data_IF_171025980929
#
_entry.id   IF_171025980929
#
_cell.length_a   1.000
_cell.length_b   1.000
_cell.length_c   1.000
_cell.angle_alpha   90.00
_cell.angle_beta   90.00
_cell.angle_gamma   90.00
#
_symmetry.space_group_name_H-M   'P 1'
#
loop_
_entity.id
_entity.type
_entity.pdbx_description
1 polymer ?
#
# COMPACT_ATOMS: atom_id res chain seq x y z
N UNK A 1 -9.53 -1.88 25.57
CA UNK A 1 -8.39 -1.54 25.20
C UNK A 1 -8.47 -0.46 24.76
N UNK A 2 -8.22 0.70 24.87
CA UNK A 2 -8.59 2.04 24.69
C UNK A 2 -7.73 2.09 22.91
N UNK A 3 -8.22 3.10 21.90
CA UNK A 3 -7.55 3.32 21.14
C UNK A 3 -6.43 3.68 20.55
N UNK A 4 -5.85 4.53 21.45
CA UNK A 4 -4.50 5.10 21.93
C UNK A 4 -3.38 3.55 21.85
N UNK A 5 -3.63 2.93 23.34
CA UNK A 5 -3.18 1.86 23.36
C UNK A 5 -3.01 0.68 22.61
N UNK A 6 -4.20 0.35 21.87
CA UNK A 6 -4.15 -0.10 20.35
C UNK A 6 -2.99 0.50 19.85
N UNK A 7 -3.09 1.57 19.23
CA UNK A 7 -2.16 2.00 17.96
C UNK A 7 -1.11 2.01 18.53
N UNK A 8 -0.30 2.36 19.76
CA UNK A 8 0.75 2.26 20.50
C UNK A 8 1.51 0.39 20.05
N UNK A 9 0.55 -0.29 20.14
CA UNK A 9 1.18 -1.47 20.45
C UNK A 9 1.07 -1.87 18.93
N UNK A 10 0.42 -1.67 18.44
CA UNK A 10 0.59 -2.11 16.11
C UNK A 10 2.14 -1.30 16.14
N UNK A 11 2.03 -0.27 16.48
CA UNK A 11 3.14 0.54 16.21
C UNK A 11 4.51 -0.04 16.95
N UNK A 12 4.82 -0.29 18.13
CA UNK A 12 5.72 -1.45 18.79
C UNK A 12 6.41 -2.50 17.75
N UNK A 13 5.02 -3.17 17.72
CA UNK A 13 5.02 -4.22 16.89
C UNK A 13 5.53 -4.13 15.38
N UNK A 14 5.38 -3.28 14.90
CA UNK A 14 5.97 -2.68 13.33
C UNK A 14 7.14 -2.51 13.65
N UNK A 15 7.74 -2.04 14.69
CA UNK A 15 9.22 -1.47 15.08
C UNK A 15 9.74 -2.52 14.90
N UNK A 16 9.22 -3.77 15.57
CA UNK A 16 9.86 -4.82 15.81
C UNK A 16 10.43 -5.76 15.04
N UNK A 17 9.05 -5.57 14.14
CA UNK A 17 9.38 -6.37 12.92
C UNK A 17 9.96 -5.97 11.84
N UNK A 18 10.28 -4.24 11.49
CA UNK A 18 11.22 -3.65 10.28
C UNK A 18 12.55 -3.95 10.85
N UNK A 19 13.26 -4.07 12.09
CA UNK A 19 14.10 -4.71 12.16
C UNK A 19 14.27 -6.16 11.59
N UNK A 20 13.62 -7.20 11.86
CA UNK A 20 13.73 -8.52 11.28
C UNK A 20 13.92 -7.89 9.62
N UNK A 21 13.25 -7.14 9.28
CA UNK A 21 12.79 -7.10 7.34
C UNK A 21 13.73 -6.86 6.75
N UNK A 22 14.13 -5.43 7.79
CA UNK A 22 15.97 -4.60 7.45
C UNK A 22 17.24 -6.08 7.18
N UNK A 23 17.07 -6.93 8.34
CA UNK A 23 17.86 -7.47 7.92
C UNK A 23 17.67 -8.88 7.23
N UNK A 24 16.24 -9.26 6.62
CA UNK A 24 16.20 -10.18 5.92
C UNK A 24 16.66 -10.24 4.44
N UNK A 25 16.83 -11.86 3.76
CA UNK A 25 17.49 -11.40 2.49
C UNK A 25 16.27 -11.80 1.70
N UNK A 26 16.43 -10.98 0.25
CA UNK A 26 15.74 -11.75 -0.94
C UNK A 26 14.82 -12.72 -0.94
N UNK A 27 15.58 -13.88 -0.54
CA UNK A 27 14.64 -15.05 -0.58
C UNK A 27 14.06 -15.18 0.46
N UNK A 28 13.86 -14.46 1.81
CA UNK A 28 13.05 -14.80 2.77
C UNK A 28 11.74 -13.73 2.31
N UNK A 29 12.05 -12.83 2.15
CA UNK A 29 10.88 -11.98 1.40
C UNK A 29 10.17 -12.24 0.17
N UNK A 30 10.71 -12.66 -0.55
CA UNK A 30 9.90 -13.65 -1.71
C UNK A 30 9.41 -14.59 -1.51
N UNK A 31 9.80 -15.39 -0.42
CA UNK A 31 9.63 -16.69 0.32
C UNK A 31 7.66 -16.33 0.68
N UNK A 32 7.99 -15.25 1.64
CA UNK A 32 6.71 -14.62 2.03
C UNK A 32 5.40 -13.34 1.12
N UNK A 33 6.19 -13.50 0.11
CA UNK A 33 5.09 -12.93 -0.82
C UNK A 33 4.62 -14.27 -1.75
N UNK A 34 5.38 -15.41 -1.69
CA UNK A 34 4.52 -16.68 -2.25
C UNK A 34 3.82 -17.02 -1.57
N UNK A 35 4.43 -17.55 -0.43
CA UNK A 35 3.17 -18.14 1.51
C UNK A 35 2.43 -16.95 1.19
N UNK A 36 2.04 -15.87 1.32
CA UNK A 36 1.02 -14.83 1.00
C UNK A 36 -0.10 -15.04 -0.20
N UNK A 37 0.39 -15.53 -1.73
CA UNK A 37 -0.60 -15.66 -2.34
C UNK A 37 -1.37 -16.88 -2.12
N UNK A 38 -0.49 -18.07 -1.68
CA UNK A 38 -0.74 -19.49 -1.06
C UNK A 38 -1.88 -19.04 -0.38
N UNK A 39 -2.00 -18.53 0.28
CA UNK A 39 -2.85 -18.52 1.43
C UNK A 39 -4.42 -17.39 0.87
N UNK A 40 -3.93 -16.62 0.32
CA UNK A 40 -4.89 -15.40 -0.22
C UNK A 40 -5.27 -16.62 -1.48
N UNK A 41 -5.32 -17.61 -2.19
CA UNK A 41 -5.47 -18.48 -2.99
C UNK A 41 -6.60 -19.39 -2.45
N UNK A 42 -6.05 -19.87 -1.37
CA UNK A 42 -6.78 -21.00 0.14
C UNK A 42 -7.79 -20.09 0.33
N UNK A 43 -7.78 -18.43 0.78
CA UNK A 43 -8.69 -18.02 1.17
C UNK A 43 -10.09 -17.39 0.58
N UNK A 44 -9.51 -17.68 -0.77
CA UNK A 44 -10.67 -17.41 -1.83
C UNK A 44 -12.17 -16.92 -1.46
N UNK A 45 -13.19 -18.04 -1.11
CA UNK A 45 -14.31 -18.25 -0.74
C UNK A 45 -14.65 -17.16 0.95
N UNK A 46 -13.13 -17.03 1.74
CA UNK A 46 -13.80 -16.44 2.96
C UNK A 46 -13.34 -14.46 2.59
N UNK A 47 -12.40 -14.43 1.65
CA UNK A 47 -12.48 -13.08 1.50
C UNK A 47 -13.79 -12.46 0.51
N UNK A 48 -14.43 -13.38 -0.21
CA UNK A 48 -15.59 -13.39 -1.02
C UNK A 48 -16.64 -12.92 -0.51
N UNK A 49 -16.77 -13.69 0.52
CA UNK A 49 -18.37 -13.82 1.60
C UNK A 49 -17.48 -12.69 2.61
N UNK A 50 -16.47 -12.37 2.79
CA UNK A 50 -16.55 -10.81 3.37
C UNK A 50 -16.88 -9.74 2.83
N UNK A 51 -16.35 -9.62 1.36
CA UNK A 51 -16.53 -8.81 0.45
C UNK A 51 -17.98 -8.36 0.48
N UNK A 52 -19.05 -9.53 0.11
CA UNK A 52 -20.35 -9.39 -0.21
C UNK A 52 -21.03 -8.75 1.03
N UNK A 53 -20.27 -9.17 2.63
CA UNK A 53 -21.00 -8.16 3.79
C UNK A 53 -20.76 -6.90 3.64
N UNK A 54 -19.58 -6.14 2.88
CA UNK A 54 -19.17 -5.05 2.99
C UNK A 54 -20.15 -4.43 1.99
N UNK A 55 -20.48 -5.14 0.65
CA UNK A 55 -20.91 -4.69 -0.26
C UNK A 55 -22.68 -4.57 -0.02
N UNK A 56 -23.21 -4.97 0.88
CA UNK A 56 -24.73 -4.79 1.61
C UNK A 56 -24.43 -4.07 2.30
N UNK A 57 -23.95 -3.91 3.24
CA UNK A 57 -23.81 -2.65 4.27
C UNK A 57 -23.50 -1.07 3.13
N UNK A 58 -22.50 -1.25 2.28
CA UNK A 58 -22.49 -0.23 1.89
C UNK A 58 -23.26 0.52 0.90
N UNK A 59 -24.44 -0.96 0.30
CA UNK A 59 -26.17 -0.33 -0.21
C UNK A 59 -26.72 -0.06 0.58
N UNK A 60 -26.84 -0.72 2.24
CA UNK A 60 -27.62 -0.09 3.04
C UNK A 60 -27.39 1.19 3.41
N UNK A 61 -25.79 1.68 3.31
CA UNK A 61 -25.59 2.79 3.91
C UNK A 61 -25.54 4.05 2.31
N UNK A 62 -26.19 3.67 1.25
CA UNK A 62 -26.17 4.72 0.64
C UNK A 62 -24.94 4.96 -0.61
N UNK A 63 -23.41 4.17 0.33
CA UNK A 63 -22.71 4.36 -0.82
C UNK A 63 -22.69 4.59 -2.62
N UNK A 64 -21.93 5.25 -3.22
CA UNK A 64 -22.42 5.67 -4.75
C UNK A 64 -21.76 4.58 -5.26
N UNK A 65 -22.40 4.42 -6.68
CA UNK A 65 -22.27 3.16 -7.20
C UNK A 65 -20.76 2.85 -7.71
N UNK A 66 -20.01 4.09 -7.72
CA UNK A 66 -18.50 4.10 -8.11
C UNK A 66 -17.76 3.90 -7.08
N UNK A 67 -18.21 4.19 -5.89
CA UNK A 67 -17.17 3.49 -4.64
C UNK A 67 -17.81 1.72 -4.68
N UNK A 68 -18.88 1.40 -5.22
CA UNK A 68 -19.23 0.13 -4.69
C UNK A 68 -18.40 -0.30 -5.53
N UNK A 69 -18.45 0.01 -6.59
CA UNK A 69 -17.33 -1.35 -8.08
C UNK A 69 -16.23 -1.17 -6.92
N UNK A 70 -15.45 -0.03 -6.55
CA UNK A 70 -13.85 -0.19 -6.28
C UNK A 70 -13.71 -1.11 -5.21
N UNK A 71 -15.37 -1.05 -4.29
CA UNK A 71 -15.12 -2.25 -3.01
C UNK A 71 -15.35 -3.43 -3.20
N UNK A 72 -15.77 -3.69 -4.61
CA UNK A 72 -16.10 -4.90 -5.10
C UNK A 72 -14.93 -5.85 -5.29
N UNK A 73 -14.83 -6.88 -5.08
CA UNK A 73 -13.45 -8.27 -4.82
C UNK A 73 -14.73 -9.31 -5.87
N UNK A 74 -14.36 -9.58 -7.01
CA UNK A 74 -14.39 -10.60 -8.27
C UNK A 74 -13.74 -11.56 -8.12
N UNK A 75 -13.68 -12.49 -8.97
CA UNK A 75 -12.65 -14.02 -8.54
C UNK A 75 -11.24 -13.15 -10.11
N UNK A 76 -11.94 -12.10 -10.99
CA UNK A 76 -10.91 -11.55 -11.55
C UNK A 76 -9.99 -10.64 -10.69
N UNK A 77 -10.42 -9.69 -9.93
CA UNK A 77 -9.89 -8.80 -9.14
C UNK A 77 -8.62 -9.63 -8.02
N UNK A 78 -9.12 -11.10 -7.57
CA UNK A 78 -8.13 -11.55 -6.81
C UNK A 78 -7.16 -12.03 -7.60
N UNK A 79 -7.77 -13.11 -8.79
CA UNK A 79 -6.54 -13.41 -9.26
C UNK A 79 -5.72 -12.04 -9.56
N UNK A 80 -5.78 -10.70 -9.94
CA UNK A 80 -4.91 -9.62 -10.50
C UNK A 80 -4.14 -9.40 -8.70
N UNK A 81 -4.95 -9.95 -7.42
CA UNK A 81 -3.47 -9.34 -6.40
C UNK A 81 -3.10 -10.77 -6.75
N UNK A 82 -3.24 -11.89 -6.76
CA UNK A 82 -2.46 -12.90 -6.59
C UNK A 82 -1.16 -12.63 -8.00
N UNK A 83 -1.44 -12.46 -8.91
CA UNK A 83 -0.85 -12.00 -10.30
C UNK A 83 0.57 -10.73 -9.81
N UNK A 84 -0.38 -9.57 -9.04
CA UNK A 84 0.71 -8.71 -8.53
C UNK A 84 1.99 -9.00 -7.40
N UNK A 85 1.68 -9.93 -6.55
CA UNK A 85 2.33 -10.93 -5.30
C UNK A 85 3.33 -11.08 -6.64
N UNK A 86 3.35 -12.10 -7.33
CA UNK A 86 4.30 -12.77 -8.31
C UNK A 86 5.09 -11.57 -8.86
N UNK A 87 4.62 -10.39 -9.48
CA UNK A 87 4.95 -9.50 -10.69
C UNK A 87 6.42 -9.27 -9.11
N UNK A 88 5.83 -8.75 -8.14
CA UNK A 88 6.70 -7.91 -6.91
C UNK A 88 7.43 -8.87 -6.23
N UNK A 89 7.17 -10.20 -6.39
CA UNK A 89 8.54 -11.21 -6.11
C UNK A 89 9.53 -11.41 -7.21
N UNK A 90 9.35 -10.73 -8.38
CA UNK A 90 10.22 -11.00 -9.38
C UNK A 90 10.79 -9.30 -9.65
N UNK A 91 10.67 -8.97 -9.02
CA UNK A 91 11.25 -7.81 -9.03
C UNK A 91 12.65 -7.68 -8.60
N UNK A 92 13.57 -7.20 -8.95
CA UNK A 92 14.68 -6.68 -8.51
C UNK A 92 14.95 -6.32 -6.97
N UNK A 93 15.60 -6.94 -6.12
CA UNK A 93 15.71 -6.07 -4.61
C UNK A 93 16.04 -4.82 -3.97
N UNK A 94 15.49 -3.71 -4.09
CA UNK A 94 16.31 -2.30 -3.66
C UNK A 94 17.27 -2.64 -2.39
N UNK A 95 17.05 -3.51 -1.61
CA UNK A 95 17.80 -3.48 -0.53
C UNK A 95 19.21 -3.80 -0.52
N UNK A 96 19.72 -3.24 0.18
CA UNK A 96 21.57 -3.50 -0.14
C UNK A 96 22.57 -2.88 -1.38
N UNK A 97 21.66 -2.57 -1.94
CA UNK A 97 22.27 -1.70 -3.62
C UNK A 97 23.08 -1.02 -3.01
N UNK A 98 24.58 -0.62 -3.73
CA UNK A 98 25.54 -0.02 -2.88
C UNK A 98 25.78 1.14 -4.64
N UNK A 99 25.91 2.31 -4.32
CA UNK A 99 26.11 3.38 -5.38
C UNK A 99 27.62 3.99 -4.78
N UNK A 100 27.65 4.87 -5.89
CA UNK A 100 29.40 5.78 -5.68
C UNK A 100 30.16 5.12 -4.61
N UNK A 101 30.66 4.08 -4.90
CA UNK A 101 31.38 3.71 -4.34
C UNK A 101 33.01 3.81 -4.70
N UNK A 102 34.01 4.80 -3.84
CA UNK A 102 34.87 5.25 -4.44
C UNK A 102 36.01 5.27 -3.08
N UNK A 103 37.17 5.12 -3.54
CA UNK A 103 38.59 4.91 -2.21
C UNK A 103 39.15 6.70 -2.06
N UNK A 104 39.38 6.93 -0.84
CA UNK A 104 40.01 8.04 -0.54
C UNK A 104 41.29 7.94 -0.14
N UNK A 105 41.63 9.55 -0.34
CA UNK A 105 43.26 9.66 -0.11
C UNK A 105 44.02 8.63 1.53
N UNK A 106 42.96 8.64 2.26
CA UNK A 106 43.01 8.60 3.65
C UNK A 106 42.81 6.85 3.78
N UNK A 107 42.81 5.98 2.67
CA UNK A 107 43.13 4.67 2.31
C UNK A 107 41.30 4.35 2.95
N UNK A 108 40.05 5.28 2.94
CA UNK A 108 38.75 4.43 3.34
C UNK A 108 38.29 4.87 2.41
N UNK A 109 37.39 3.51 2.28
CA UNK A 109 36.17 3.54 0.62
C UNK A 109 35.13 3.98 1.62
N UNK A 110 34.10 5.39 0.71
CA UNK A 110 32.79 5.87 1.00
C UNK A 110 31.92 5.17 0.08
N UNK A 111 30.67 4.78 0.02
CA UNK A 111 29.29 4.70 -1.06
C UNK A 111 28.39 5.15 -0.25
N UNK A 112 27.49 4.73 -0.95
CA UNK A 112 26.04 4.75 -0.64
C UNK A 112 25.19 3.28 -0.90
N UNK A 113 25.05 3.18 0.45
CA UNK A 113 23.67 1.67 0.43
C UNK A 113 22.69 2.19 0.56
N UNK A 114 21.32 1.59 -0.13
CA UNK A 114 19.83 1.50 0.29
C UNK A 114 19.31 0.80 0.79
N UNK A 115 19.05 1.56 2.02
CA UNK A 115 18.12 0.62 3.11
C UNK A 115 16.63 0.69 3.54
N UNK A 116 15.77 0.17 3.75
CA UNK A 116 14.42 0.63 3.80
C UNK A 116 13.97 1.85 4.61
N UNK A 117 12.93 2.55 4.89
CA UNK A 117 12.80 3.82 5.35
C UNK A 117 12.41 3.14 6.71
N UNK A 118 11.95 1.67 7.15
CA UNK A 118 11.43 1.46 8.34
C UNK A 118 9.69 0.89 8.64
N UNK A 119 8.98 1.89 8.69
CA UNK A 119 7.45 1.43 8.69
C UNK A 119 6.81 2.06 8.19
N UNK A 120 6.34 2.11 7.19
CA UNK A 120 5.10 2.74 6.13
C UNK A 120 3.74 2.59 6.48
N UNK A 121 3.19 3.91 7.01
CA UNK A 121 1.46 3.79 7.58
C UNK A 121 0.77 4.02 6.23
N UNK A 122 -0.23 3.22 5.52
CA UNK A 122 -0.81 3.36 4.51
C UNK A 122 -1.83 3.55 4.37
N UNK A 123 -3.43 4.53 4.27
CA UNK A 123 -3.67 4.94 4.65
C UNK A 123 -5.01 4.83 2.86
N UNK A 124 -5.96 3.88 2.88
CA UNK A 124 -6.79 4.14 1.33
C UNK A 124 -8.15 3.81 2.03
N UNK A 125 -9.10 4.28 0.77
CA UNK A 125 -10.44 4.01 0.79
C UNK A 125 -10.77 2.69 0.61
N UNK A 126 -12.41 2.76 -0.05
CA UNK A 126 -13.11 1.32 -0.34
C UNK A 126 -12.46 0.38 -1.25
N UNK A 127 -10.97 0.08 -0.97
CA UNK A 127 -10.81 -0.30 -2.24
C UNK A 127 -10.03 -2.05 -1.65
N UNK A 128 -10.44 -2.91 -1.06
CA UNK A 128 -9.45 -4.26 -0.82
C UNK A 128 -8.37 -4.45 -0.87
N UNK A 129 -8.04 -4.73 -2.54
CA UNK A 129 -7.25 -5.07 -2.98
C UNK A 129 -5.44 -4.15 -2.87
N UNK A 130 -5.86 -3.03 -2.21
CA UNK A 130 -4.88 -2.09 -2.07
C UNK A 130 -3.95 -2.66 -0.79
N UNK A 131 -4.77 -3.63 0.28
CA UNK A 131 -4.11 -3.98 1.05
C UNK A 131 -3.29 -4.95 0.55
N UNK A 132 -3.22 -5.77 -0.48
CA UNK A 132 -2.20 -6.70 -0.71
C UNK A 132 -1.58 -5.99 -1.80
N UNK A 133 -1.49 -5.27 -2.54
CA UNK A 133 -0.79 -4.54 -3.54
C UNK A 133 0.51 -3.73 -2.43
N UNK A 134 0.29 -3.35 -1.50
CA UNK A 134 0.69 -2.09 -0.60
C UNK A 134 1.88 -3.21 0.45
N UNK A 135 0.92 -4.17 0.63
CA UNK A 135 1.65 -5.59 2.00
C UNK A 135 2.97 -5.97 0.92
N UNK A 136 2.99 -6.26 -0.36
CA UNK A 136 3.78 -6.80 -1.11
C UNK A 136 4.71 -5.63 -1.37
N UNK A 137 4.75 -4.05 -1.74
CA UNK A 137 5.88 -3.30 -2.42
C UNK A 137 6.72 -3.35 -0.97
N UNK A 138 5.70 -3.49 0.25
CA UNK A 138 6.21 -2.94 1.66
C UNK A 138 7.50 -4.05 2.14
N UNK A 139 7.16 -5.14 1.77
CA UNK A 139 7.91 -6.03 2.50
C UNK A 139 8.76 -6.74 1.26
N UNK A 140 8.90 -6.64 0.12
CA UNK A 140 9.92 -6.53 -0.91
C UNK A 140 11.01 -5.55 -0.36
N UNK A 141 10.68 -4.14 -0.31
CA UNK A 141 11.29 -3.19 -0.04
C UNK A 141 12.04 -3.32 1.57
N UNK A 142 11.59 -4.48 2.21
CA UNK A 142 12.33 -4.18 3.65
C UNK A 142 11.44 -3.72 4.35
N UNK A 143 10.09 -3.30 4.48
CA UNK A 143 9.90 -2.14 5.23
C UNK A 143 8.45 -3.04 5.90
N UNK A 144 8.48 -2.57 7.00
CA UNK A 144 6.93 -3.47 7.88
C UNK A 144 5.71 -2.25 7.42
N UNK A 145 4.79 -2.56 7.72
CA UNK A 145 3.13 -1.61 7.09
C UNK A 145 2.40 -1.70 8.12
N UNK A 146 1.76 -0.32 8.36
CA UNK A 146 0.86 -0.45 8.72
C UNK A 146 -0.40 0.07 8.45
N UNK A 147 -1.43 -1.30 7.50
CA UNK A 147 -2.53 -0.53 6.75
C UNK A 147 -3.88 -0.13 7.48
N UNK A 148 -4.10 0.97 6.82
CA UNK A 148 -5.24 1.10 7.20
C UNK A 148 -6.64 1.08 6.00
N UNK A 149 -7.10 0.89 5.44
CA UNK A 149 -8.49 1.20 4.90
C UNK A 149 -9.86 1.61 4.88
N UNK A 150 -11.06 1.77 4.47
CA UNK A 150 -11.93 2.86 4.58
C UNK A 150 -12.81 1.97 5.71
N UNK A 151 -13.88 2.07 6.33
CA UNK A 151 -14.91 1.65 7.31
C UNK A 151 -15.60 0.39 6.52
N UNK A 152 -16.08 0.87 5.41
CA UNK A 152 -16.60 0.34 3.78
C UNK A 152 -16.07 -0.87 3.41
N UNK A 153 -14.68 -0.94 3.73
CA UNK A 153 -13.96 -2.46 3.63
C UNK A 153 -13.35 -3.27 4.95
N UNK A 154 -14.29 -3.09 5.88
CA UNK A 154 -13.36 -3.87 6.99
C UNK A 154 -13.42 -4.95 6.96
N UNK A 155 -14.15 -5.67 6.62
CA UNK A 155 -14.77 -7.69 6.62
C UNK A 155 -13.50 -7.72 5.62
N UNK A 156 -14.04 -7.07 4.67
CA UNK A 156 -12.82 -7.63 3.11
C UNK A 156 -11.15 -7.29 3.77
N UNK A 157 -10.92 -6.34 4.21
CA UNK A 157 -9.70 -6.27 4.93
C UNK A 157 -8.87 -7.02 6.14
N UNK A 158 -10.03 -7.24 6.54
CA UNK A 158 -9.24 -8.26 8.01
C UNK A 158 -9.42 -9.79 7.10
N UNK A 159 -10.11 -10.04 6.54
CA UNK A 159 -10.20 -11.68 5.66
C UNK A 159 -9.08 -11.71 5.07
N UNK A 160 -8.16 -10.64 4.01
CA UNK A 160 -7.17 -11.06 3.56
C UNK A 160 -5.81 -10.21 4.19
N UNK A 161 -5.96 -9.36 5.78
CA UNK A 161 -4.75 -9.56 6.82
C UNK A 161 -4.84 -11.09 7.12
N UNK A 162 -5.84 -11.62 7.66
CA UNK A 162 -6.18 -12.92 8.11
C UNK A 162 -4.85 -13.79 7.17
N UNK A 163 -5.06 -13.92 6.24
CA UNK A 163 -4.36 -14.57 4.87
C UNK A 163 -3.12 -14.15 5.01
N UNK A 164 -2.52 -13.20 4.46
CA UNK A 164 -1.15 -12.21 4.77
C UNK A 164 -0.70 -12.91 6.28
N UNK A 165 -0.95 -12.53 7.00
CA UNK A 165 -0.57 -12.62 8.40
C UNK A 165 -0.10 -14.59 8.21
N UNK A 166 -1.17 -15.57 7.90
CA UNK A 166 -1.02 -17.06 7.53
C UNK A 166 0.17 -17.18 6.61
N UNK A 167 0.42 -16.86 5.47
CA UNK A 167 1.46 -16.41 4.84
C UNK A 167 2.75 -16.19 5.22
N UNK A 168 3.13 -15.29 6.16
CA UNK A 168 4.16 -14.62 6.90
C UNK A 168 4.79 -15.91 7.96
N UNK A 169 3.42 -16.01 8.77
CA UNK A 169 3.97 -17.02 9.62
C UNK A 169 4.25 -18.55 8.71
N UNK A 170 3.99 -18.73 7.71
CA UNK A 170 4.40 -20.31 7.10
C UNK A 170 6.17 -19.62 6.64
N UNK A 171 6.49 -18.83 6.99
CA UNK A 171 8.21 -18.55 6.20
C UNK A 171 8.58 -17.57 7.67
N UNK A 172 7.74 -18.15 9.13
CA UNK A 172 8.83 -17.23 10.28
C UNK A 172 9.22 -16.04 10.01
N UNK A 173 8.40 -15.23 9.68
CA UNK A 173 8.27 -13.98 9.53
C UNK A 173 7.53 -12.82 10.54
N UNK A 174 7.77 -12.02 11.24
CA UNK A 174 6.71 -11.47 12.24
C UNK A 174 5.79 -11.25 12.07
N UNK A 175 4.52 -11.51 12.39
CA UNK A 175 3.18 -10.92 12.05
C UNK A 175 2.98 -9.24 12.14
N UNK A 176 4.51 -8.75 12.63
CA UNK A 176 3.76 -7.34 12.72
C UNK A 176 4.76 -6.81 11.34
N UNK A 177 5.21 -7.80 10.58
CA UNK A 177 5.72 -7.09 9.69
C UNK A 177 4.55 -6.63 8.47
N UNK A 178 3.44 -6.76 8.58
CA UNK A 178 2.10 -6.36 8.35
C UNK A 178 0.68 -6.23 8.85
N UNK A 179 0.57 -5.28 9.10
CA UNK A 179 -0.60 -5.12 9.94
C UNK A 179 -1.97 -4.70 9.52
N UNK A 180 -3.09 -4.43 9.55
CA UNK A 180 -4.26 -4.33 9.18
C UNK A 180 -4.73 -3.38 10.78
N UNK A 181 -5.37 -2.37 10.66
CA UNK A 181 -6.40 -1.87 11.25
C UNK A 181 -7.56 -2.17 11.66
N UNK A 182 -7.88 -2.98 12.63
CA UNK A 182 -9.45 -3.21 12.65
C UNK A 182 -10.32 -2.71 13.26
N UNK A 183 -9.79 -1.45 13.66
CA UNK A 183 -11.26 -0.46 14.11
C UNK A 183 -11.84 0.33 12.95
N UNK A 184 -13.09 0.30 13.05
CA UNK A 184 -13.89 1.53 12.07
C UNK A 184 -13.74 2.90 12.29
N UNK A 185 -12.51 3.26 13.52
CA UNK A 185 -12.81 4.47 14.39
C UNK A 185 -11.72 5.58 13.69
N UNK A 186 -12.41 6.50 13.17
CA UNK A 186 -11.66 7.64 11.96
C UNK A 186 -10.68 8.36 13.20
N UNK A 187 -10.60 7.98 14.45
CA UNK A 187 -9.54 8.58 15.02
C UNK A 187 -8.40 7.83 14.84
N UNK A 188 -8.38 6.50 14.37
CA UNK A 188 -7.43 5.58 13.93
C UNK A 188 -6.39 6.29 13.03
N UNK A 189 -6.81 6.75 12.08
CA UNK A 189 -6.46 7.70 11.04
C UNK A 189 -5.42 8.76 11.87
N UNK A 190 -6.01 9.77 12.84
CA UNK A 190 -5.44 10.98 13.18
C UNK A 190 -4.33 10.37 13.96
N UNK A 191 -4.28 9.51 15.29
CA UNK A 191 -3.40 8.32 15.60
C UNK A 191 -2.05 8.54 14.76
N UNK A 192 -2.26 7.39 13.59
CA UNK A 192 -1.47 6.76 12.90
C UNK A 192 -0.66 8.21 12.05
N UNK A 193 -0.74 8.86 11.57
CA UNK A 193 -0.27 9.82 11.49
C UNK A 193 0.59 10.71 12.03
N UNK A 194 0.18 10.86 13.49
CA UNK A 194 0.76 11.66 14.87
C UNK A 194 1.81 10.49 15.06
N UNK A 195 2.00 9.01 14.20
CA UNK A 195 2.89 7.93 15.38
C UNK A 195 4.18 8.32 15.35
N UNK A 196 5.21 9.51 14.81
CA UNK A 196 6.54 10.05 14.92
C UNK A 196 7.27 8.49 15.53
N UNK A 197 7.28 8.47 16.84
CA UNK A 197 7.94 7.12 17.37
C UNK A 197 7.96 6.15 16.46
N UNK A 198 7.18 5.66 15.65
CA UNK A 198 6.66 4.13 15.02
C UNK A 198 6.75 4.72 13.95
N UNK A 199 6.63 5.48 13.19
CA UNK A 199 5.98 5.34 11.62
C UNK A 199 7.14 6.07 10.89
N UNK A 200 7.65 6.10 10.02
CA UNK A 200 8.61 6.94 9.25
C UNK A 200 8.15 7.69 8.09
N UNK A 201 6.95 7.04 7.45
CA UNK A 201 6.45 7.53 6.29
C UNK A 201 4.58 7.01 6.10
N UNK A 202 3.91 8.48 5.76
CA UNK A 202 2.68 7.81 5.41
C UNK A 202 2.57 8.20 3.86
N UNK A 203 1.78 7.01 3.98
CA UNK A 203 1.35 7.18 2.14
C UNK A 203 -0.22 7.10 1.86
N UNK A 204 -1.06 8.42 2.12
CA UNK A 204 -2.92 8.31 1.55
C UNK A 204 -2.57 8.05 0.21
N UNK A 205 -3.87 7.27 -0.19
CA UNK A 205 -4.41 6.62 -1.27
C UNK A 205 -5.91 6.95 -1.70
N UNK A 206 -6.25 7.97 -1.93
CA UNK A 206 -7.81 8.20 -2.11
C UNK A 206 -7.89 9.46 -2.60
N UNK A 207 -9.51 9.97 -2.13
CA UNK A 207 -9.44 11.08 -2.57
C UNK A 207 -8.63 12.32 -2.17
N UNK A 208 -8.78 13.78 -2.56
CA UNK A 208 -8.57 14.92 -2.41
C UNK A 208 -8.69 15.01 -0.82
N UNK A 209 -10.29 15.02 -0.27
CA UNK A 209 -10.12 14.74 0.93
C UNK A 209 -9.14 14.68 1.72
N UNK A 210 -9.65 12.85 1.44
CA UNK A 210 -8.06 12.18 2.68
C UNK A 210 -7.08 12.56 2.42
N UNK A 211 -6.46 12.89 1.57
CA UNK A 211 -5.09 13.53 1.47
C UNK A 211 -4.49 15.42 1.78
N UNK A 212 -5.91 15.58 1.73
CA UNK A 212 -5.75 17.56 2.59
C UNK A 212 -5.86 17.12 4.28
N UNK A 213 -7.04 15.95 4.28
CA UNK A 213 -6.95 15.85 6.10
C UNK A 213 -5.79 15.15 6.63
N UNK A 214 -5.25 14.16 5.94
CA UNK A 214 -3.88 13.10 6.42
C UNK A 214 -2.51 14.27 6.34
N UNK A 215 -2.35 15.13 5.25
CA UNK A 215 -1.03 16.47 5.59
C UNK A 215 -1.53 17.57 6.60
N UNK A 216 -2.86 17.89 6.47
CA UNK A 216 -3.27 18.86 7.71
C UNK A 216 -2.82 18.29 9.49
N UNK A 217 -2.87 17.23 9.32
CA UNK A 217 -2.71 16.25 10.84
C UNK A 217 -1.56 15.50 11.05
N UNK A 218 -0.81 14.95 10.06
CA UNK A 218 0.21 14.41 9.69
C UNK A 218 1.65 15.40 10.84
N UNK A 219 2.31 14.02 11.30
CA UNK A 219 3.53 14.59 12.07
C UNK A 219 4.23 14.03 11.90
N UNK A 220 4.30 12.80 10.54
CA UNK A 220 5.16 11.89 10.07
C UNK A 220 5.61 12.33 8.75
N UNK A 221 6.31 12.17 8.30
CA UNK A 221 6.21 12.85 6.80
C UNK A 221 5.57 11.94 5.76
N UNK A 222 4.97 12.76 4.89
CA UNK A 222 3.25 12.60 4.09
C UNK A 222 4.62 11.66 2.42
N UNK A 223 4.30 10.69 2.24
CA UNK A 223 3.99 10.69 0.45
C UNK A 223 3.13 10.43 -0.24
N UNK A 224 2.86 11.97 -1.07
CA UNK A 224 1.37 12.26 -1.59
C UNK A 224 1.65 12.64 -2.49
N UNK A 225 1.26 12.77 -3.62
CA UNK A 225 0.55 13.28 -5.10
C UNK A 225 0.15 14.43 -4.37
N UNK A 226 -0.41 15.50 -5.20
CA UNK A 226 -0.60 16.67 -4.84
C UNK A 226 -1.79 16.54 -6.15
N UNK A 227 -2.39 18.14 -6.53
CA UNK A 227 -3.25 18.16 -7.53
C UNK A 227 -2.77 17.15 -8.89
N UNK A 228 -3.52 16.63 -9.28
CA UNK A 228 -3.50 15.41 -11.04
C UNK A 228 -3.95 16.73 -12.11
N UNK A 229 -3.23 18.19 -12.44
CA UNK A 229 -3.60 19.03 -13.34
C UNK A 229 -2.76 18.66 -13.98
N UNK A 230 -2.52 17.82 -15.42
CA UNK A 230 -2.29 17.48 -16.87
C UNK A 230 -2.19 18.59 -17.68
N UNK A 231 -1.71 18.37 -18.11
CA UNK A 231 -1.58 19.54 -19.41
C UNK A 231 -1.01 18.91 -20.82
N UNK A 232 -1.89 19.21 -21.82
CA UNK A 232 -1.44 18.27 -23.28
C UNK A 232 -0.37 20.18 -24.20
N UNK A 233 0.49 20.76 -24.27
CA UNK A 233 0.43 21.65 -25.24
C UNK A 233 0.59 21.13 -26.38
N UNK A 234 0.36 21.90 -27.44
CA UNK A 234 0.05 21.58 -29.13
C UNK A 234 0.67 22.39 -29.25
N UNK A 235 2.37 22.82 -30.17
CA UNK A 235 2.84 23.54 -30.71
C UNK A 235 2.58 23.54 -32.09
N UNK A 236 2.64 25.01 -32.71
CA UNK A 236 2.75 25.15 -34.19
C UNK A 236 2.77 24.08 -35.18
N UNK A 237 4.02 23.67 -34.76
CA UNK A 237 4.57 22.55 -35.58
C UNK A 237 4.49 21.04 -35.46
N UNK A 238 3.17 20.73 -34.53
CA UNK A 238 2.97 19.57 -34.18
C UNK A 238 2.14 18.79 -35.46
N UNK A 239 2.61 17.68 -35.42
CA UNK A 239 1.73 16.52 -36.26
C UNK A 239 0.03 16.69 -36.38
N UNK A 240 -0.73 17.10 -37.04
CA UNK A 240 -1.92 17.05 -36.70
C UNK A 240 -2.83 15.81 -35.83
N UNK A 241 -2.48 14.41 -36.89
CA UNK A 241 -2.78 13.51 -36.34
C UNK A 241 -2.44 12.64 -35.16
N UNK A 242 -1.06 12.71 -35.13
CA UNK A 242 -0.09 12.58 -33.54
C UNK A 242 -0.91 13.90 -32.60
N UNK A 243 -0.97 14.45 -32.82
CA UNK A 243 -1.46 16.07 -32.06
C UNK A 243 -3.07 15.37 -31.28
N UNK A 244 -3.96 15.18 -32.10
CA UNK A 244 -5.25 14.43 -31.66
C UNK A 244 -5.15 13.58 -31.15
N UNK A 245 -4.35 11.80 -31.88
CA UNK A 245 -4.54 11.31 -30.59
C UNK A 245 -3.88 11.17 -29.48
N UNK A 246 -3.04 12.07 -29.04
CA UNK A 246 -2.48 12.41 -28.30
C UNK A 246 -3.78 13.03 -26.80
N UNK A 247 -4.15 14.23 -27.51
CA UNK A 247 -4.66 14.80 -27.08
C UNK A 247 -6.29 14.11 -26.56
N UNK A 248 -6.91 13.30 -27.75
CA UNK A 248 -7.94 12.27 -27.18
C UNK A 248 -7.35 11.52 -26.06
N UNK A 249 -6.45 10.65 -26.39
CA UNK A 249 -6.28 9.28 -25.60
C UNK A 249 -5.49 10.06 -23.93
N UNK A 250 -5.17 11.22 -23.87
CA UNK A 250 -5.12 11.72 -22.82
C UNK A 250 -6.24 12.07 -21.80
N UNK A 251 -7.27 12.38 -22.38
CA UNK A 251 -8.70 12.62 -21.83
C UNK A 251 -9.55 11.42 -21.80
N UNK A 252 -9.56 10.86 -22.49
CA UNK A 252 -10.97 9.36 -22.94
C UNK A 252 -10.40 8.25 -22.32
N UNK A 253 -9.31 8.04 -21.90
CA UNK A 253 -8.88 6.98 -21.70
C UNK A 253 -9.47 5.99 -20.45
N UNK A 254 -9.40 7.43 -19.35
CA UNK A 254 -9.19 6.70 -17.99
C UNK A 254 -9.89 8.19 -16.94
N UNK A 255 -11.32 8.68 -17.51
CA UNK A 255 -11.32 10.07 -16.38
C UNK A 255 -11.27 9.74 -15.18
N UNK A 256 -11.06 8.96 -14.47
CA UNK A 256 -11.16 8.57 -12.71
C UNK A 256 -9.52 8.92 -12.38
N UNK A 257 -8.59 8.81 -13.48
CA UNK A 257 -7.19 9.11 -13.02
C UNK A 257 -6.59 10.32 -12.75
N UNK A 258 -5.75 10.83 -11.95
CA UNK A 258 -4.59 11.72 -11.92
C UNK A 258 -3.65 12.15 -12.90
N UNK A 259 -3.28 11.30 -13.85
CA UNK A 259 -2.69 11.63 -14.68
C UNK A 259 -3.70 12.32 -16.29
N UNK A 260 -4.61 11.97 -16.07
CA UNK A 260 -5.52 11.96 -16.81
C UNK A 260 -5.62 14.24 -17.51
N UNK A 261 -5.66 14.88 -18.87
CA UNK A 261 -5.55 15.71 -18.53
C UNK A 261 -7.28 16.23 -18.93
#
# INVERSE_FOLDING_TARGET
MTLDSYMQELGRAARIASRRLAASTTAERNGALKAIAEALDGARDRIAAANAEDLARGREHGLDPALLDRLELTPARIDGMLAGLGEVAALPDPVGAISDLASRPSGIRVGRMRVPLGVIGIIYESRPNVTVDAAALCLKAGNASILRGGSEALASNTAIAGAIAEGLRAVALPAGAVQVVDTADRAAVSALVRMEAYVDVVVPRGGKGLIERVTAEARVPVLKHLHGVCHVFIDAAADPVMAHAIAVNAKTQRYGTCNTM
#
